data_IF_856620605598
#
_entry.id   IF_856620605598
#
_cell.length_a   1.000
_cell.length_b   1.000
_cell.length_c   1.000
_cell.angle_alpha   90.00
_cell.angle_beta   90.00
_cell.angle_gamma   90.00
#
_symmetry.space_group_name_H-M   'P 1'
#
loop_
_entity.id
_entity.type
_entity.pdbx_description
1 polymer ?
#
# COMPACT_ATOMS: atom_id res chain seq x y z
N UNK A 1 17.96 9.43 -0.05
CA UNK A 1 16.54 8.60 -0.15
C UNK A 1 15.58 9.76 -0.53
N UNK A 2 14.83 9.13 -1.50
CA UNK A 2 13.70 10.34 -1.66
C UNK A 2 12.41 10.35 -0.36
N UNK A 3 12.28 11.03 0.36
CA UNK A 3 11.49 10.91 0.84
C UNK A 3 9.69 10.95 0.27
N UNK A 4 8.70 10.63 1.18
CA UNK A 4 7.46 10.17 0.92
C UNK A 4 6.62 11.47 0.86
N UNK A 5 7.09 12.44 0.85
CA UNK A 5 6.64 13.91 0.79
C UNK A 5 7.31 14.27 -0.74
N UNK A 6 8.63 14.15 -0.88
CA UNK A 6 8.96 14.58 -2.44
C UNK A 6 8.67 13.53 -3.62
N UNK A 7 7.71 12.74 -3.48
CA UNK A 7 7.25 11.34 -4.18
C UNK A 7 6.36 12.36 -4.22
N UNK A 8 5.47 12.61 -3.32
CA UNK A 8 3.69 13.02 -3.56
C UNK A 8 4.22 14.42 -4.22
N UNK A 9 4.81 15.56 -4.30
CA UNK A 9 5.60 16.60 -4.96
C UNK A 9 5.50 16.32 -6.78
N UNK A 10 6.46 15.18 -6.57
CA UNK A 10 6.34 15.29 -7.93
C UNK A 10 5.27 14.25 -8.33
N UNK A 11 4.37 13.46 -8.00
CA UNK A 11 3.29 12.85 -8.32
C UNK A 11 2.59 14.16 -9.25
N UNK A 12 2.40 15.44 -8.97
CA UNK A 12 1.64 16.51 -9.36
C UNK A 12 2.41 17.10 -10.84
N UNK A 13 3.84 17.10 -10.40
CA UNK A 13 4.66 17.04 -12.06
C UNK A 13 3.60 17.48 -13.44
N UNK A 14 3.81 18.47 -13.61
CA UNK A 14 3.10 18.80 -15.47
C UNK A 14 3.84 18.02 -16.47
N UNK A 15 5.20 17.56 -16.51
CA UNK A 15 5.80 16.14 -17.13
C UNK A 15 5.51 15.16 -16.98
N UNK A 16 4.20 14.23 -17.71
CA UNK A 16 3.65 13.06 -17.15
C UNK A 16 4.84 11.89 -16.62
N UNK A 17 6.36 12.18 -17.47
CA UNK A 17 7.05 10.83 -17.29
C UNK A 17 7.27 10.80 -15.53
N UNK A 18 7.42 12.47 -14.88
CA UNK A 18 7.99 12.43 -14.11
C UNK A 18 6.76 12.18 -12.78
N UNK A 19 5.44 12.47 -13.29
CA UNK A 19 4.60 11.81 -12.52
C UNK A 19 4.10 10.53 -12.01
N UNK A 20 4.22 9.88 -13.57
CA UNK A 20 4.23 8.73 -13.25
C UNK A 20 5.38 7.77 -12.67
N UNK A 21 6.89 7.78 -12.92
CA UNK A 21 7.62 7.44 -11.71
C UNK A 21 7.65 7.70 -10.79
N UNK A 22 6.93 8.95 -10.07
CA UNK A 22 6.79 9.16 -8.68
C UNK A 22 5.55 8.00 -8.22
N UNK A 23 4.50 8.18 -9.20
CA UNK A 23 3.10 7.51 -8.92
C UNK A 23 3.57 5.87 -8.59
N UNK A 24 4.22 5.67 -9.31
CA UNK A 24 5.21 4.30 -9.39
C UNK A 24 5.55 3.70 -8.05
N UNK A 25 6.29 4.88 -7.44
CA UNK A 25 7.34 4.86 -6.82
C UNK A 25 6.72 4.77 -5.19
N UNK A 26 5.59 5.43 -5.13
CA UNK A 26 4.47 5.51 -4.28
C UNK A 26 4.21 4.19 -4.19
N UNK A 27 3.02 4.10 -5.10
CA UNK A 27 2.43 2.20 -5.31
C UNK A 27 3.27 1.45 -4.33
N UNK A 28 4.59 1.33 -4.86
CA UNK A 28 5.63 0.61 -4.26
C UNK A 28 5.79 0.73 -2.92
N UNK A 29 5.99 1.84 -2.50
CA UNK A 29 5.88 2.13 -1.24
C UNK A 29 4.26 1.55 -0.39
N UNK A 30 3.76 1.75 -0.33
CA UNK A 30 2.36 1.78 -0.16
C UNK A 30 2.05 0.02 0.09
N UNK A 31 2.54 -0.94 -1.09
CA UNK A 31 2.41 -1.86 -1.15
C UNK A 31 3.33 -2.82 0.38
N UNK A 32 4.14 -2.22 0.86
CA UNK A 32 5.06 -2.45 1.69
C UNK A 32 4.63 -2.09 2.73
N UNK A 33 4.47 -0.93 2.88
CA UNK A 33 4.10 -0.44 4.27
C UNK A 33 2.74 -1.58 4.51
N UNK A 34 1.42 -1.74 3.56
CA UNK A 34 0.43 -2.42 3.50
C UNK A 34 0.85 -3.67 4.38
N UNK A 35 1.72 -4.39 2.86
CA UNK A 35 2.58 -6.02 3.29
C UNK A 35 3.24 -6.07 5.07
N UNK A 36 3.40 -4.88 5.83
CA UNK A 36 4.01 -4.60 6.66
C UNK A 36 3.10 -4.88 8.28
N UNK A 37 2.02 -3.78 7.67
CA UNK A 37 0.64 -3.87 8.90
C UNK A 37 -0.15 -4.74 8.92
N UNK A 38 -0.55 -5.53 7.56
CA UNK A 38 -1.39 -6.93 7.52
C UNK A 38 -0.64 -7.90 8.29
N UNK A 39 0.84 -8.06 8.22
CA UNK A 39 1.51 -8.95 9.21
C UNK A 39 1.45 -8.16 10.40
N UNK A 40 1.38 -7.50 10.90
CA UNK A 40 1.42 -7.09 12.41
C UNK A 40 -0.14 -7.41 12.78
N UNK A 41 -1.46 -6.78 11.97
CA UNK A 41 -2.39 -7.24 12.45
C UNK A 41 -2.60 -8.59 12.56
N UNK A 42 -2.29 -9.96 11.45
CA UNK A 42 -2.33 -10.88 11.46
C UNK A 42 -1.66 -11.66 12.76
N UNK A 43 -0.55 -11.03 12.96
CA UNK A 43 0.31 -11.37 14.44
C UNK A 43 -0.51 -10.69 15.40
N UNK A 44 -1.30 -10.27 15.73
CA UNK A 44 -2.21 -9.66 16.84
C UNK A 44 -3.41 -10.33 16.90
N UNK A 45 -4.03 -11.34 15.91
CA UNK A 45 -4.76 -12.25 15.79
C UNK A 45 -6.28 -11.30 15.23
N UNK A 46 -5.61 -10.63 14.55
CA UNK A 46 -6.88 -10.33 13.87
C UNK A 46 -7.49 -11.08 12.71
N UNK A 47 -8.96 -11.18 12.29
CA UNK A 47 -9.22 -11.62 11.44
C UNK A 47 -9.42 -11.08 10.03
N UNK A 48 -9.13 -11.84 9.27
CA UNK A 48 -9.29 -11.16 7.49
C UNK A 48 -10.53 -10.23 7.60
N UNK A 49 -11.13 -10.64 7.96
CA UNK A 49 -12.29 -9.65 7.61
C UNK A 49 -12.08 -8.13 8.40
N UNK A 50 -11.54 -8.24 9.85
CA UNK A 50 -11.15 -6.87 10.16
C UNK A 50 -10.06 -5.84 9.11
N UNK A 51 -9.57 -6.77 9.14
CA UNK A 51 -8.46 -6.38 7.86
C UNK A 51 -8.38 -5.62 7.05
N UNK A 52 -9.61 -6.34 6.37
CA UNK A 52 -10.17 -5.48 5.25
C UNK A 52 -10.97 -4.98 5.41
N UNK A 53 -11.86 -4.51 6.33
CA UNK A 53 -12.47 -3.36 6.47
C UNK A 53 -11.50 -1.88 6.72
N UNK A 54 -10.83 -2.08 7.72
CA UNK A 54 -9.58 -1.09 7.52
C UNK A 54 -8.75 -0.46 6.53
N UNK A 55 -8.82 -1.64 5.42
CA UNK A 55 -8.09 -1.35 3.98
C UNK A 55 -9.27 -0.92 2.86
N UNK A 56 -10.71 -0.66 3.53
CA UNK A 56 -11.26 -0.31 2.32
C UNK A 56 -11.60 -1.31 1.48
N UNK A 57 -11.53 -2.73 1.27
CA UNK A 57 -11.57 -3.73 0.69
C UNK A 57 -12.48 -4.49 1.12
N UNK A 58 -12.21 -6.05 -0.31
CA UNK A 58 -13.77 -7.04 0.31
C UNK A 58 -11.99 -8.10 1.23
N UNK A 59 -13.13 -8.96 2.02
CA UNK A 59 -12.01 -9.86 2.77
C UNK A 59 -11.47 -11.17 1.65
N UNK A 60 -11.77 -11.22 0.77
CA UNK A 60 -11.04 -11.95 -0.77
C UNK A 60 -10.12 -11.01 -0.78
N UNK A 61 -10.20 -10.14 -1.59
CA UNK A 61 -9.34 -9.03 -1.93
C UNK A 61 -8.12 -9.25 -1.04
N UNK A 62 -7.95 -9.18 0.33
CA UNK A 62 -6.96 -9.05 1.40
C UNK A 62 -6.60 -10.41 1.25
N UNK A 63 -7.31 -11.43 1.54
CA UNK A 63 -6.75 -12.63 1.33
C UNK A 63 -6.06 -13.16 0.27
N UNK A 64 -6.73 -12.98 -0.86
CA UNK A 64 -6.23 -12.91 -1.93
C UNK A 64 -4.91 -12.68 -2.45
N UNK A 65 -4.66 -11.28 -1.61
CA UNK A 65 -3.25 -10.78 -1.77
C UNK A 65 -1.85 -11.03 -0.95
N UNK A 66 -2.52 -11.30 0.38
CA UNK A 66 -1.58 -11.29 1.68
C UNK A 66 -1.71 -13.00 2.15
N UNK A 67 -2.78 -13.82 2.20
CA UNK A 67 -3.02 -15.08 2.47
C UNK A 67 -2.16 -15.90 2.07
N UNK A 68 -1.62 -15.58 1.28
CA UNK A 68 -0.51 -16.69 0.26
C UNK A 68 0.38 -16.78 0.75
N UNK A 69 1.22 -16.01 1.59
CA UNK A 69 2.32 -15.31 1.61
C UNK A 69 2.76 -15.72 3.27
#
# INVERSE_FOLDING_TARGET
MTDATDLAERAGDRDPRVGLRAVAALRRLLEQLEAVQVRSARAKGWSWQEIAAELGVSRQAVHKKHGRR
#
